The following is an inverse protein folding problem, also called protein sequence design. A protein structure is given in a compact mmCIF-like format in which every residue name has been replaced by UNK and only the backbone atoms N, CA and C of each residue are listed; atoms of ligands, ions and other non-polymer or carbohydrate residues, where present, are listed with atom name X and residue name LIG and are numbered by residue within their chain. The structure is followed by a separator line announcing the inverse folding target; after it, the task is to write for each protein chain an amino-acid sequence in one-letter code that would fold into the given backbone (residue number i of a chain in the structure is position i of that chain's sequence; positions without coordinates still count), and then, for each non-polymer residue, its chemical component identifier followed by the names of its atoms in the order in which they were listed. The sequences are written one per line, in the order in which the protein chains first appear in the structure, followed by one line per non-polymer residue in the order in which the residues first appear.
data_IF_195128528351
#
_entry.id   IF_195128528351
#
_cell.length_a   1.000
_cell.length_b   1.000
_cell.length_c   1.000
_cell.angle_alpha   90.00
_cell.angle_beta   90.00
_cell.angle_gamma   90.00
#
_symmetry.space_group_name_H-M   'P 1'
#
loop_
_entity.id
_entity.type
_entity.pdbx_description
1 polymer ?
#
# COMPACT_ATOMS: atom_id res chain seq x y z
N UNK A 1 0.00 27.95 16.86
CA UNK A 1 0.31 27.07 18.47
C UNK A 1 1.77 26.64 18.00
N UNK A 2 2.26 26.57 19.04
CA UNK A 2 3.91 26.00 18.95
C UNK A 2 4.01 24.30 19.85
N UNK A 3 4.19 23.56 19.61
CA UNK A 3 4.31 22.29 19.83
C UNK A 3 5.86 21.26 19.68
N UNK A 4 6.10 20.57 20.00
CA UNK A 4 7.33 19.62 19.82
C UNK A 4 6.89 18.17 18.72
N UNK A 5 8.12 17.98 18.13
CA UNK A 5 7.62 16.93 17.27
C UNK A 5 7.26 15.82 17.82
N UNK A 6 7.42 15.40 19.28
CA UNK A 6 7.49 14.21 20.10
C UNK A 6 6.18 14.21 20.39
N UNK A 7 5.36 15.83 20.82
CA UNK A 7 4.12 15.94 20.56
C UNK A 7 3.06 15.37 19.56
N UNK A 8 3.28 16.03 18.33
CA UNK A 8 3.03 15.46 17.06
C UNK A 8 2.80 13.93 16.97
N UNK A 9 4.05 12.90 17.35
CA UNK A 9 4.08 11.89 17.04
C UNK A 9 3.06 10.81 17.99
N UNK A 10 3.10 11.51 19.00
CA UNK A 10 2.37 10.81 20.65
C UNK A 10 0.99 10.85 19.62
N UNK A 11 0.60 12.07 19.03
CA UNK A 11 -1.07 12.27 18.11
C UNK A 11 -1.24 11.56 17.19
N UNK A 12 -0.26 11.27 16.33
CA UNK A 12 -0.16 10.26 15.24
C UNK A 12 -0.71 8.98 16.26
N UNK A 13 -0.02 8.61 16.53
CA UNK A 13 0.25 7.41 17.38
C UNK A 13 -1.20 6.86 18.14
N UNK A 14 -1.74 7.54 18.68
CA UNK A 14 -2.84 7.56 19.12
C UNK A 14 -3.97 7.34 18.21
N UNK A 15 -3.54 7.38 16.74
CA UNK A 15 -4.66 7.16 15.72
C UNK A 15 -3.81 5.43 15.12
N UNK A 16 -3.20 5.23 15.47
CA UNK A 16 -2.27 4.02 14.59
C UNK A 16 -3.43 2.86 13.75
N UNK A 17 -3.92 3.16 14.41
CA UNK A 17 -5.44 2.21 13.49
C UNK A 17 -5.52 2.69 12.42
N UNK A 18 -5.30 3.85 12.22
CA UNK A 18 -5.14 4.42 10.18
C UNK A 18 -4.24 4.34 9.69
N UNK A 19 -3.26 4.39 10.32
CA UNK A 19 -2.02 3.70 9.53
C UNK A 19 -2.17 2.11 9.14
N UNK A 20 -2.55 1.15 10.16
CA UNK A 20 -3.07 -0.10 10.01
C UNK A 20 -3.75 -0.30 8.72
N UNK A 21 -4.94 0.53 8.81
CA UNK A 21 -6.08 0.67 8.23
C UNK A 21 -5.38 0.93 6.61
N UNK A 22 -4.68 1.91 6.59
CA UNK A 22 -3.86 2.16 5.16
C UNK A 22 -3.06 0.88 4.92
N UNK A 23 -2.44 0.54 5.80
CA UNK A 23 -1.51 -1.05 5.10
C UNK A 23 -2.13 -2.11 5.08
N UNK A 24 -3.20 -2.64 5.61
CA UNK A 24 -4.32 -3.38 5.07
C UNK A 24 -5.05 -3.22 3.72
N UNK A 25 -4.87 -2.02 3.48
CA UNK A 25 -6.11 -1.42 2.26
C UNK A 25 -5.26 -2.81 0.90
N UNK A 26 -6.34 -2.42 -0.15
CA UNK A 26 -6.35 -3.81 -1.02
C UNK A 26 -4.97 -3.01 -2.38
N UNK A 27 -4.89 -1.69 -2.20
CA UNK A 27 -3.88 -0.66 -2.94
C UNK A 27 -2.46 -1.16 -2.54
N UNK A 28 -2.06 -1.10 -1.14
CA UNK A 28 -0.82 -1.63 -0.92
C UNK A 28 -0.60 -3.14 -0.57
N UNK A 29 -1.90 -3.67 -0.40
CA UNK A 29 -1.43 -5.16 0.21
C UNK A 29 -1.84 -5.98 -1.64
N UNK A 30 -2.27 -5.62 -2.53
CA UNK A 30 -2.03 -6.04 -4.02
C UNK A 30 -0.21 -5.94 -4.29
N UNK A 31 0.59 -4.61 -3.35
CA UNK A 31 1.61 -4.74 -3.92
C UNK A 31 2.80 -6.20 -3.64
N UNK A 32 1.79 -6.43 -2.30
CA UNK A 32 2.65 -7.84 -1.45
C UNK A 32 2.81 -9.10 -2.85
N UNK A 33 2.01 -9.40 -3.62
CA UNK A 33 2.47 -10.23 -4.43
C UNK A 33 3.07 -9.69 -6.06
N UNK A 34 3.78 -8.52 -5.93
CA UNK A 34 4.09 -7.84 -7.34
C UNK A 34 5.99 -8.49 -7.33
N UNK A 35 5.95 -9.47 -8.06
CA UNK A 35 7.66 -10.03 -8.46
C UNK A 35 8.63 -9.23 -8.34
N UNK A 36 8.66 -7.92 -8.68
CA UNK A 36 9.37 -6.84 -9.24
C UNK A 36 9.84 -6.26 -7.28
N UNK A 37 8.65 -6.15 -6.54
CA UNK A 37 9.29 -5.60 -5.18
C UNK A 37 10.01 -6.65 -3.93
N UNK A 38 10.95 -6.16 -3.62
CA UNK A 38 11.89 -7.08 -2.97
C UNK A 38 11.86 -6.94 -1.43
N UNK A 39 11.48 -6.21 -0.92
CA UNK A 39 11.35 -5.34 0.25
C UNK A 39 9.69 -5.32 1.08
N UNK A 40 8.99 -5.77 0.44
CA UNK A 40 7.99 -5.65 0.84
C UNK A 40 7.76 -6.09 2.20
N UNK A 41 7.47 -4.86 3.01
CA UNK A 41 7.36 -4.92 4.85
C UNK A 41 6.22 -6.39 5.29
N UNK A 42 5.75 -6.78 5.89
CA UNK A 42 4.98 -7.89 6.28
C UNK A 42 4.74 -7.38 7.97
N UNK A 43 3.59 -6.40 8.21
CA UNK A 43 3.73 -6.04 9.33
C UNK A 43 2.16 -6.52 10.24
N UNK A 44 2.40 -6.88 11.83
CA UNK A 44 0.92 -7.21 12.15
C UNK A 44 0.84 -5.57 12.79
N UNK A 45 -0.42 -6.12 13.32
CA UNK A 45 -1.23 -4.25 14.27
C UNK A 45 0.15 -3.99 15.46
N UNK A 46 0.54 -4.68 15.67
CA UNK A 46 1.62 -4.09 16.99
C UNK A 46 2.60 -3.78 16.28
N UNK A 47 3.16 -4.22 15.36
CA UNK A 47 4.60 -3.46 14.56
C UNK A 47 4.57 -1.99 14.59
N UNK A 48 2.63 -1.79 14.29
CA UNK A 48 2.95 -0.49 14.47
C UNK A 48 2.90 0.79 15.52
N UNK A 49 4.18 0.23 15.84
CA UNK A 49 4.32 1.10 17.50
C UNK A 49 4.48 2.15 17.69
N UNK A 50 5.43 3.01 18.46
CA UNK A 50 5.82 4.94 18.98
C UNK A 50 6.80 4.97 17.62
N UNK A 51 7.73 3.71 17.75
CA UNK A 51 8.89 3.81 17.77
C UNK A 51 8.55 3.71 15.36
N UNK A 52 7.71 3.02 14.65
CA UNK A 52 7.50 2.67 13.55
C UNK A 52 6.68 4.14 13.41
N UNK A 53 6.05 4.91 14.13
CA UNK A 53 5.30 6.21 13.81
C UNK A 53 6.22 7.40 13.95
N UNK A 54 7.22 7.36 14.90
CA UNK A 54 8.44 8.24 14.88
C UNK A 54 9.14 8.25 13.59
N UNK A 55 9.50 7.36 13.05
CA UNK A 55 10.24 6.91 11.67
C UNK A 55 9.51 7.10 10.76
N UNK A 56 8.19 7.05 10.46
CA UNK A 56 7.79 7.62 9.47
C UNK A 56 7.35 9.07 9.40
N UNK A 57 7.50 9.75 10.77
CA UNK A 57 7.49 11.10 10.90
C UNK A 57 8.31 11.67 10.46
N UNK A 58 9.73 11.07 10.74
CA UNK A 58 11.34 11.79 10.06
C UNK A 58 11.24 11.54 8.91
N UNK A 59 10.59 10.15 8.62
CA UNK A 59 10.97 10.51 6.85
C UNK A 59 9.80 11.18 6.52
N UNK A 60 8.75 11.49 6.24
CA UNK A 60 7.63 12.36 5.94
C UNK A 60 8.41 13.85 5.71
N UNK A 61 9.37 14.70 6.80
CA UNK A 61 9.99 15.45 7.09
C UNK A 61 10.72 15.70 6.03
N UNK A 62 11.81 14.15 5.64
CA UNK A 62 12.96 14.48 4.84
C UNK A 62 12.74 14.20 3.42
N UNK A 63 11.03 14.24 2.97
CA UNK A 63 10.73 14.00 1.62
C UNK A 63 10.16 15.40 1.20
N UNK A 64 10.44 16.42 2.27
CA UNK A 64 10.24 17.96 2.21
C UNK A 64 9.12 18.21 1.37
N UNK A 65 8.07 17.66 2.28
CA UNK A 65 6.35 18.25 1.52
C UNK A 65 6.49 19.44 2.14
N UNK A 66 7.20 20.45 2.71
CA UNK A 66 7.68 21.46 3.04
C UNK A 66 6.69 22.79 2.17
N UNK A 67 6.67 22.85 1.41
CA UNK A 67 5.88 23.70 0.67
C UNK A 67 4.47 23.72 0.53
N UNK A 68 3.63 24.77 0.87
CA UNK A 68 2.25 25.06 1.21
C UNK A 68 1.54 24.35 2.22
N UNK A 69 2.22 23.56 2.85
CA UNK A 69 2.19 23.14 4.34
C UNK A 69 1.38 23.64 5.72
N UNK A 70 0.27 23.58 6.10
CA UNK A 70 -0.56 24.45 7.16
C UNK A 70 0.59 24.40 8.76
N UNK A 71 1.83 23.61 8.45
CA UNK A 71 3.07 23.65 9.43
C UNK A 71 3.91 24.48 9.32
N UNK A 72 5.07 24.80 10.15
CA UNK A 72 6.07 24.94 10.11
C UNK A 72 7.13 24.14 10.36
N UNK A 73 7.42 23.57 10.52
CA UNK A 73 8.86 22.83 11.01
C UNK A 73 9.91 22.85 10.97
N UNK A 74 10.60 22.91 12.39
CA UNK A 74 12.10 23.43 12.35
C UNK A 74 12.75 23.24 13.50
N UNK A 75 14.10 22.80 12.91
CA UNK A 75 14.86 21.87 13.89
C UNK A 75 15.62 23.04 14.16
N UNK A 76 15.88 22.42 16.09
CA UNK A 76 16.76 23.18 16.83
C UNK A 76 17.98 22.76 17.34
N UNK A 77 18.82 23.49 17.15
CA UNK A 77 20.07 23.10 18.04
C UNK A 77 20.46 21.42 17.65
N UNK A 78 20.13 21.18 16.19
CA UNK A 78 20.51 20.05 15.41
C UNK A 78 19.71 19.00 16.50
N UNK A 79 19.53 19.04 17.66
CA UNK A 79 18.90 18.20 18.42
C UNK A 79 17.52 17.78 18.40
N UNK A 80 16.64 18.37 18.58
CA UNK A 80 15.03 18.29 17.87
C UNK A 80 14.30 19.52 17.58
N UNK A 81 12.96 18.92 16.69
CA UNK A 81 12.35 19.40 16.34
C UNK A 81 11.10 20.34 16.61
N UNK A 82 10.95 21.78 16.59
CA UNK A 82 10.06 22.58 16.76
C UNK A 82 9.36 22.52 15.71
N UNK A 83 7.63 22.24 15.76
CA UNK A 83 6.26 22.39 15.40
C UNK A 83 5.73 24.13 15.62
N UNK A 84 4.90 24.83 14.41
CA UNK A 84 4.18 25.59 14.87
C UNK A 84 3.22 25.87 13.46
N UNK A 85 2.08 25.41 13.92
CA UNK A 85 0.72 25.40 13.06
C UNK A 85 0.80 26.89 12.86
N UNK A 86 0.53 27.12 11.30
CA UNK A 86 0.29 28.63 11.05
C UNK A 86 -1.44 28.93 11.06
N UNK A 87 -1.46 30.42 11.17
CA UNK A 87 -2.38 31.30 11.45
C UNK A 87 -3.48 30.52 10.91
N UNK A 88 -5.08 30.47 11.43
CA UNK A 88 -6.46 29.74 11.10
C UNK A 88 -6.02 28.46 10.82
N UNK A 89 -5.06 27.63 10.41
CA UNK A 89 -5.14 25.94 10.82
C UNK A 89 -5.25 25.26 11.74
N UNK A 90 -5.56 23.94 11.67
CA UNK A 90 -6.10 23.05 12.11
C UNK A 90 -4.98 21.92 12.52
N UNK A 91 -4.50 22.00 13.72
CA UNK A 91 -3.62 20.26 13.86
C UNK A 91 -4.29 19.25 13.47
N UNK A 92 -5.77 18.92 13.57
CA UNK A 92 -6.50 18.12 12.74
C UNK A 92 -6.54 17.89 11.68
N UNK A 93 -6.62 19.19 10.92
CA UNK A 93 -6.60 18.86 9.48
C UNK A 93 -4.86 18.38 8.96
N UNK A 94 -3.75 19.13 9.64
CA UNK A 94 -2.26 18.36 9.69
C UNK A 94 -2.31 16.91 9.99
N UNK A 95 -2.65 16.63 11.14
CA UNK A 95 -2.56 15.61 11.40
C UNK A 95 -3.48 14.55 9.97
N UNK A 96 -4.52 14.64 9.62
CA UNK A 96 -5.24 14.51 8.04
C UNK A 96 -3.96 13.91 7.36
N UNK A 97 -3.34 14.67 7.18
CA UNK A 97 -2.86 15.05 6.02
C UNK A 97 -1.39 13.45 6.05
N UNK A 98 -0.92 14.17 7.53
CA UNK A 98 0.27 12.81 7.61
C UNK A 98 -0.28 11.84 7.40
N UNK A 99 -1.42 11.19 8.30
CA UNK A 99 -2.17 9.82 7.94
C UNK A 99 -2.72 9.84 6.32
N UNK A 100 -2.80 10.71 5.54
CA UNK A 100 -3.28 10.53 3.59
C UNK A 100 -1.94 10.30 3.07
N UNK A 101 -0.48 10.87 3.30
CA UNK A 101 0.61 10.66 2.86
C UNK A 101 1.24 9.01 3.13
N UNK A 102 0.92 8.77 4.02
CA UNK A 102 1.46 7.59 4.70
C UNK A 102 1.36 5.90 3.45
N UNK A 103 -0.01 6.06 2.71
CA UNK A 103 -0.02 5.45 2.04
C UNK A 103 1.19 5.42 0.24
N UNK A 104 1.79 6.96 -0.01
CA UNK A 104 2.44 7.46 -0.93
C UNK A 104 3.98 7.30 -0.14
N UNK A 105 3.97 7.34 1.06
CA UNK A 105 4.98 7.38 1.46
C UNK A 105 5.66 5.80 1.57
N UNK A 106 5.18 4.60 1.94
CA UNK A 106 5.30 3.42 2.37
C UNK A 106 5.47 2.99 0.62
N UNK A 107 4.56 3.34 -0.31
CA UNK A 107 4.43 2.82 -1.49
C UNK A 107 5.86 3.22 -2.43
N UNK A 108 6.08 4.46 -1.88
CA UNK A 108 7.64 5.43 -2.41
C UNK A 108 8.78 4.42 -2.06
N UNK A 109 8.54 3.82 -0.36
CA UNK A 109 9.61 2.94 -0.09
C UNK A 109 10.09 1.67 -0.47
N UNK A 110 8.98 0.94 -1.35
CA UNK A 110 9.24 -0.24 -1.39
C UNK A 110 10.51 -0.11 -3.26
N UNK A 111 11.80 -1.66 -2.91
CA UNK A 111 12.42 -1.26 -3.44
C UNK A 111 12.11 -2.09 -4.56
N UNK A 112 12.26 -1.97 -5.98
CA UNK A 112 12.06 -2.54 -7.14
C UNK A 112 13.30 -3.19 -7.71
N UNK A 113 13.10 -4.65 -8.15
CA UNK A 113 14.17 -5.30 -8.98
C UNK A 113 14.82 -4.67 -10.48
N UNK A 114 15.82 -3.98 -10.45
CA UNK A 114 16.47 -3.23 -11.70
C UNK A 114 16.36 -4.40 -12.92
N UNK A 115 15.85 -4.33 -13.86
CA UNK A 115 15.85 -4.98 -14.52
C UNK A 115 16.46 -4.31 -15.78
N UNK A 116 17.89 -5.18 -15.81
CA UNK A 116 18.75 -4.74 -16.31
C UNK A 116 17.94 -5.56 -18.00
N UNK A 117 17.78 -4.29 -18.92
CA UNK A 117 17.69 -4.28 -19.77
C UNK A 117 18.80 -5.20 -20.50
N UNK A 118 18.00 -6.17 -21.96
CA UNK A 118 19.40 -6.72 -22.62
C UNK A 118 19.61 -5.83 -23.38
N UNK A 119 20.74 -5.84 -23.50
CA UNK A 119 21.83 -4.65 -24.59
C UNK A 119 20.88 -5.93 -25.89
N UNK A 120 20.10 -5.10 -26.69
CA UNK A 120 19.75 -5.66 -27.98
C UNK A 120 21.00 -4.89 -28.79
N UNK A 121 22.02 -5.64 -28.90
CA UNK A 121 22.97 -5.28 -30.10
C UNK A 121 21.89 -5.26 -31.62
N UNK A 122 21.20 -4.10 -31.83
CA UNK A 122 21.35 -3.41 -32.84
C UNK A 122 22.16 -3.32 -34.04
N UNK A 123 22.36 -4.22 -34.48
CA UNK A 123 23.37 -4.16 -36.02
C UNK A 123 22.49 -3.57 -37.27
N UNK A 124 23.01 -2.21 -37.61
CA UNK A 124 22.59 -1.80 -39.23
C UNK A 124 22.73 -2.33 -40.27
N UNK A 125 21.63 -3.15 -40.59
CA UNK A 125 21.60 -3.25 -42.08
C UNK A 125 20.95 -2.26 -42.89
N UNK A 126 21.60 -1.87 -43.85
CA UNK A 126 21.76 -0.64 -45.22
C UNK A 126 21.30 -2.02 -45.94
N UNK A 127 20.06 -1.31 -46.74
CA UNK A 127 19.80 -1.57 -47.81
C UNK A 127 20.13 -2.40 -49.29
N UNK A 128 20.38 -3.00 -49.82
CA UNK A 128 20.19 -2.97 -51.41
C UNK A 128 19.57 -4.30 -51.85
N UNK A 129 18.73 -4.48 -52.84
CA UNK A 129 18.77 -5.14 -54.31
C UNK A 129 18.66 -6.49 -54.30
N UNK A 130 17.44 -6.89 -55.68
CA UNK A 130 17.06 -8.11 -56.53
C UNK A 130 17.25 -9.71 -56.54
N UNK A 131 15.58 -9.68 -56.56
CA UNK A 131 15.27 -10.20 -57.78
C UNK A 131 15.90 -11.85 -58.11
N UNK A 132 15.33 -13.25 -57.89
CA UNK A 132 15.04 -13.44 -58.70
C UNK A 132 14.36 -15.58 -57.93
N UNK A 133 13.26 -15.66 -58.39
CA UNK A 133 12.75 -17.06 -59.01
C UNK A 133 12.90 -18.37 -58.17
N UNK A 134 11.37 -18.71 -58.46
CA UNK A 134 11.50 -20.23 -58.49
C UNK A 134 10.79 -21.59 -57.52
N UNK A 135 9.38 -21.50 -56.89
CA UNK A 135 8.85 -22.74 -56.93
C UNK A 135 8.80 -24.07 -56.50
N UNK A 136 8.67 -24.35 -55.37
CA UNK A 136 7.79 -25.51 -54.96
C UNK A 136 7.14 -25.57 -54.26
N UNK A 137 5.88 -25.51 -53.92
CA UNK A 137 4.51 -26.95 -53.61
C UNK A 137 4.95 -27.55 -52.33
N UNK A 138 4.18 -28.14 -51.58
CA UNK A 138 3.17 -28.02 -51.52
C UNK A 138 2.02 -27.92 -49.93
N UNK A 139 1.10 -27.92 -49.60
CA UNK A 139 0.02 -28.33 -49.14
C UNK A 139 -0.03 -28.24 -47.34
N UNK A 140 -0.83 -27.98 -46.92
CA UNK A 140 -1.96 -28.24 -46.27
C UNK A 140 -1.76 -28.44 -44.50
N UNK A 141 -2.16 -28.04 -43.53
CA UNK A 141 -3.66 -28.06 -43.22
C UNK A 141 -4.17 -27.07 -42.18
N UNK A 142 -5.15 -26.55 -42.02
CA UNK A 142 -6.33 -25.52 -40.89
C UNK A 142 -5.45 -24.99 -39.94
N UNK A 143 -6.20 -23.94 -40.09
CA UNK A 143 -6.58 -22.81 -39.03
C UNK A 143 -8.02 -23.92 -38.39
N UNK A 144 -7.95 -22.47 -37.30
CA UNK A 144 -9.23 -21.98 -36.51
C UNK A 144 -10.33 -23.09 -36.45
N UNK A 145 -11.56 -23.55 -35.81
CA UNK A 145 -11.77 -22.59 -34.73
C UNK A 145 -12.13 -23.51 -33.73
N UNK A 146 -12.61 -23.74 -32.51
CA UNK A 146 -14.12 -22.74 -31.57
C UNK A 146 -13.70 -22.44 -30.62
N UNK A 147 -13.81 -21.18 -29.63
CA UNK A 147 -14.24 -21.19 -28.27
C UNK A 147 -16.08 -21.68 -27.97
N UNK A 148 -15.68 -21.93 -26.33
CA UNK A 148 -17.31 -21.68 -25.67
C UNK A 148 -17.73 -22.72 -24.42
N UNK A 149 -17.71 -22.34 -23.53
CA UNK A 149 -18.18 -22.47 -22.36
C UNK A 149 -17.69 -23.83 -21.52
N UNK A 150 -17.49 -23.70 -20.50
CA UNK A 150 -17.69 -23.85 -19.01
C UNK A 150 -18.71 -23.49 -18.66
N UNK A 151 -19.63 -23.98 -18.07
CA UNK A 151 -20.83 -24.37 -16.96
C UNK A 151 -21.39 -25.45 -16.48
N UNK A 152 -21.05 -25.38 -15.40
CA UNK A 152 -22.61 -25.91 -14.17
C UNK A 152 -21.55 -27.02 -13.35
N UNK A 153 -21.67 -26.39 -12.33
CA UNK A 153 -23.13 -26.93 -11.43
C UNK A 153 -22.02 -26.64 -9.72
N UNK A 154 -23.24 -25.77 -8.82
CA UNK A 154 -23.79 -25.54 -7.96
C UNK A 154 -24.87 -26.66 -7.29
N UNK A 155 -23.97 -26.78 -6.05
CA UNK A 155 -25.29 -27.04 -4.66
C UNK A 155 -25.11 -28.49 -4.79
N UNK A 156 -25.03 -29.25 -3.81
CA UNK A 156 -26.11 -29.77 -2.83
C UNK A 156 -25.81 -29.98 -1.04
N UNK A 157 -25.93 -29.55 -0.03
CA UNK A 157 -26.13 -29.98 1.41
C UNK A 157 -25.17 -31.04 1.90
N UNK A 158 -25.12 -30.89 3.72
CA UNK A 158 -26.13 -31.42 4.77
C UNK A 158 -25.55 -30.48 5.82
N UNK A 159 -26.35 -29.89 6.87
CA UNK A 159 -26.71 -29.47 7.55
C UNK A 159 -27.08 -30.19 9.18
N UNK A 160 -26.41 -30.67 10.17
CA UNK A 160 -27.00 -31.12 11.07
C UNK A 160 -26.21 -31.13 12.27
N UNK A 161 -25.67 -31.04 13.44
CA UNK A 161 -26.71 -30.95 14.62
C UNK A 161 -26.46 -29.58 15.71
N UNK A 162 -27.20 -28.85 16.17
CA UNK A 162 -27.49 -29.08 17.86
C UNK A 162 -26.56 -28.68 18.63
N UNK A 163 -26.39 -27.62 19.24
CA UNK A 163 -26.39 -27.31 20.76
C UNK A 163 -26.21 -26.08 21.23
N UNK A 164 -27.53 -24.92 21.25
CA UNK A 164 -28.27 -24.67 22.31
C UNK A 164 -27.36 -24.74 23.98
N UNK A 165 -27.23 -23.24 24.08
CA UNK A 165 -27.82 -22.60 25.48
C UNK A 165 -27.78 -21.23 25.21
N UNK A 166 -28.89 -20.69 25.65
CA UNK A 166 -29.20 -19.05 26.10
C UNK A 166 -28.55 -19.08 27.59
N UNK A 167 -28.24 -17.83 28.14
CA UNK A 167 -29.63 -17.77 29.35
C UNK A 167 -30.35 -16.58 28.99
N UNK A 168 -31.72 -16.31 29.89
CA UNK A 168 -32.04 -15.34 29.92
C UNK A 168 -32.44 -15.00 31.51
N UNK A 169 -31.96 -13.74 31.39
CA UNK A 169 -32.35 -12.68 32.70
C UNK A 169 -33.33 -13.33 34.01
N UNK A 170 -32.89 -12.28 35.25
CA UNK A 170 -33.49 -11.17 35.88
C UNK A 170 -32.61 -11.12 37.09
N UNK A 171 -32.76 -9.64 37.44
CA UNK A 171 -32.64 -8.99 38.93
C UNK A 171 -32.89 -9.70 40.09
N UNK A 172 -31.92 -9.97 41.28
CA UNK A 172 -32.31 -10.05 42.26
C UNK A 172 -31.97 -8.88 43.48
N UNK A 173 -32.64 -8.40 44.26
CA UNK A 173 -32.77 -7.32 44.97
C UNK A 173 -32.44 -8.11 46.58
N UNK A 174 -31.82 -7.06 47.01
CA UNK A 174 -31.54 -7.36 48.60
C UNK A 174 -30.90 -6.40 49.30
N UNK A 175 -32.06 -5.56 50.16
CA UNK A 175 -31.96 -4.81 50.86
C UNK A 175 -31.59 -5.10 52.11
N UNK A 176 -30.33 -4.77 52.92
CA UNK A 176 -30.51 -4.55 54.11
C UNK A 176 -28.94 -4.01 55.17
#
# INVERSE_FOLDING_TARGET
MKFTLKYLIRRLYLRRDRFWQTYMSDEIQSKKNDETIVNFPILNSDDIDYEYVSSYVKEWINKKYTDNLDIKIQLVDNLYYNCEIRKYSLLAGFLETLHRDYKEIFLGNLERKKVVAPKIKLQPEDQSGEEKDQLKEKDQKDQSEEQVVQQDQAQVKAAKAKASKKPATKPEVVQS
#
